data_IF_657402030488
#
_entry.id   IF_657402030488
#
_cell.length_a   1.000
_cell.length_b   1.000
_cell.length_c   1.000
_cell.angle_alpha   90.00
_cell.angle_beta   90.00
_cell.angle_gamma   90.00
#
_symmetry.space_group_name_H-M   'P 1'
#
loop_
_entity.id
_entity.type
_entity.pdbx_description
1 polymer ?
#
# COMPACT_ATOMS: atom_id res chain seq x y z
N UNK A 1 -26.00 27.31 -10.29
CA UNK A 1 -25.02 26.44 -10.41
C UNK A 1 -25.46 25.05 -10.07
N UNK A 2 -25.37 24.67 -11.30
CA UNK A 2 -26.22 23.16 -11.63
C UNK A 2 -25.01 22.32 -10.20
N UNK A 3 -26.05 21.12 -9.69
CA UNK A 3 -25.61 20.73 -8.33
C UNK A 3 -24.50 20.01 -8.64
N UNK A 4 -24.42 19.56 -9.89
CA UNK A 4 -23.06 18.83 -10.15
C UNK A 4 -21.91 19.56 -10.73
N UNK A 5 -21.92 20.67 -10.87
CA UNK A 5 -20.83 21.74 -10.41
C UNK A 5 -20.33 22.01 -9.12
N UNK A 6 -20.93 22.18 -8.30
CA UNK A 6 -20.81 22.66 -6.77
C UNK A 6 -20.34 20.69 -6.34
N UNK A 7 -20.83 20.16 -6.71
CA UNK A 7 -20.20 18.48 -6.08
C UNK A 7 -18.43 18.28 -6.81
N UNK A 8 -18.55 18.77 -8.05
CA UNK A 8 -17.61 18.70 -8.76
C UNK A 8 -16.46 19.41 -7.83
N UNK A 9 -16.77 20.68 -7.33
CA UNK A 9 -15.93 21.72 -6.92
C UNK A 9 -15.33 20.91 -5.60
N UNK A 10 -16.20 20.34 -4.54
CA UNK A 10 -15.88 20.09 -3.45
C UNK A 10 -15.15 18.88 -3.83
N UNK A 11 -15.53 18.02 -4.50
CA UNK A 11 -14.62 16.93 -5.08
C UNK A 11 -13.29 16.77 -5.28
N UNK A 12 -13.17 17.78 -6.22
CA UNK A 12 -11.66 18.10 -6.66
C UNK A 12 -10.86 19.29 -5.83
N UNK A 13 -11.73 20.21 -4.49
CA UNK A 13 -11.07 20.82 -3.68
C UNK A 13 -10.49 19.47 -2.43
N UNK A 14 -11.12 18.44 -2.34
CA UNK A 14 -10.97 17.22 -1.61
C UNK A 14 -10.08 16.86 -1.81
N UNK A 15 -9.66 15.87 -3.31
CA UNK A 15 -8.47 15.91 -3.99
C UNK A 15 -7.45 16.50 -3.65
N UNK A 16 -7.39 17.39 -3.78
CA UNK A 16 -6.06 18.34 -3.89
C UNK A 16 -5.89 18.59 -1.94
N UNK A 17 -6.38 18.88 -1.67
CA UNK A 17 -6.35 18.97 0.26
C UNK A 17 -6.26 17.23 0.61
N UNK A 18 -6.13 16.42 -0.29
CA UNK A 18 -5.89 14.64 0.19
C UNK A 18 -4.05 14.63 -0.50
N UNK A 19 -3.94 15.07 -1.26
CA UNK A 19 -2.60 14.98 -2.24
C UNK A 19 -1.44 15.87 -1.51
N UNK A 20 -2.13 17.23 -0.81
CA UNK A 20 -1.64 18.25 0.01
C UNK A 20 -0.79 17.39 1.12
N UNK A 21 -1.40 16.54 1.62
CA UNK A 21 -1.01 16.22 2.85
C UNK A 21 -0.82 16.59 4.12
N UNK A 22 -0.97 17.68 4.02
CA UNK A 22 -1.13 18.53 5.41
C UNK A 22 -1.69 18.03 6.46
N UNK A 23 -2.85 17.41 6.38
CA UNK A 23 -4.34 17.46 7.10
C UNK A 23 -4.43 15.78 7.03
N UNK A 24 -4.85 15.45 7.89
CA UNK A 24 -5.63 14.01 7.89
C UNK A 24 -6.03 13.55 6.92
N UNK A 25 -6.10 12.97 6.10
CA UNK A 25 -6.82 11.87 5.04
C UNK A 25 -8.39 11.94 5.16
N UNK A 26 -8.52 10.58 6.50
CA UNK A 26 -10.09 10.80 6.43
C UNK A 26 -10.31 11.87 7.14
N UNK A 27 -9.65 13.03 7.80
CA UNK A 27 -10.69 14.12 8.07
C UNK A 27 -11.39 14.69 6.61
N UNK A 28 -9.80 15.42 6.10
CA UNK A 28 -10.50 15.91 4.76
C UNK A 28 -11.75 14.93 4.01
N UNK A 29 -11.49 13.62 3.67
CA UNK A 29 -12.30 12.79 3.09
C UNK A 29 -13.71 12.87 3.24
N UNK A 30 -14.09 12.69 4.93
CA UNK A 30 -15.04 13.15 5.79
C UNK A 30 -16.08 14.47 5.52
N UNK A 31 -14.86 15.60 5.68
CA UNK A 31 -15.50 16.84 5.93
C UNK A 31 -16.26 17.26 3.86
N UNK A 32 -15.48 16.66 3.34
CA UNK A 32 -16.18 16.78 2.10
C UNK A 32 -17.16 16.02 1.74
N UNK A 33 -17.33 14.76 2.09
CA UNK A 33 -18.71 14.10 2.01
C UNK A 33 -19.85 14.68 3.14
N UNK A 34 -19.32 15.45 4.09
CA UNK A 34 -20.47 15.96 5.29
C UNK A 34 -20.74 17.39 4.20
N UNK A 35 -19.90 17.81 3.85
CA UNK A 35 -20.48 19.29 2.82
C UNK A 35 -21.46 18.77 1.87
N UNK A 36 -21.37 17.85 1.33
CA UNK A 36 -22.15 16.93 0.09
C UNK A 36 -23.62 16.67 0.61
N UNK A 37 -23.71 16.57 1.91
CA UNK A 37 -24.51 16.52 2.64
C UNK A 37 -25.71 17.31 3.21
N UNK A 38 -24.61 18.40 3.80
CA UNK A 38 -25.44 19.72 4.18
C UNK A 38 -25.68 20.48 3.42
N UNK A 39 -25.06 20.71 1.60
CA UNK A 39 -26.01 21.46 0.64
C UNK A 39 -26.88 20.69 -0.20
N UNK A 40 -27.13 19.37 0.94
CA UNK A 40 -28.77 18.44 0.07
C UNK A 40 -28.22 18.12 -1.17
N UNK A 41 -26.84 17.88 -2.07
CA UNK A 41 -26.69 17.50 -3.36
C UNK A 41 -26.71 16.01 -3.14
N UNK A 42 -26.13 15.36 -1.81
CA UNK A 42 -26.49 13.76 -1.60
C UNK A 42 -27.19 13.88 -0.64
N UNK A 43 -27.92 12.75 -0.52
CA UNK A 43 -29.27 12.50 0.77
C UNK A 43 -28.26 11.37 1.76
N UNK A 44 -28.28 11.44 2.72
CA UNK A 44 -27.84 10.80 4.01
C UNK A 44 -27.65 9.03 3.94
N UNK A 45 -28.96 9.07 2.92
CA UNK A 45 -29.10 7.11 2.79
C UNK A 45 -28.30 6.65 1.56
N UNK A 46 -28.16 7.88 0.65
CA UNK A 46 -27.35 7.53 -0.40
C UNK A 46 -25.71 7.68 -0.10
N UNK A 47 -25.32 8.39 0.45
CA UNK A 47 -24.04 8.67 1.78
C UNK A 47 -23.56 7.81 2.12
N UNK A 48 -24.64 7.07 2.95
CA UNK A 48 -24.38 5.37 3.53
C UNK A 48 -24.39 4.32 2.66
N UNK A 49 -24.87 4.14 1.60
CA UNK A 49 -25.06 3.18 0.10
C UNK A 49 -23.72 3.33 -0.35
N UNK A 50 -23.07 4.38 0.07
CA UNK A 50 -21.90 4.66 -0.84
C UNK A 50 -20.41 4.09 -0.09
N UNK A 51 -20.93 3.75 1.12
CA UNK A 51 -19.68 2.95 1.97
C UNK A 51 -20.01 1.40 1.24
N UNK A 52 -18.67 0.80 0.95
CA UNK A 52 -18.60 -0.76 0.59
C UNK A 52 -17.82 -1.07 2.06
N UNK A 53 -18.50 -1.31 2.80
CA UNK A 53 -18.35 -2.39 3.92
C UNK A 53 -17.81 -3.85 3.58
N UNK A 54 -17.47 -4.72 2.16
CA UNK A 54 -17.21 -5.53 1.61
C UNK A 54 -15.43 -5.01 1.93
N UNK A 55 -15.38 -4.45 0.94
CA UNK A 55 -13.55 -3.52 1.05
C UNK A 55 -13.30 -3.18 2.48
N UNK A 56 -14.04 -2.76 3.40
CA UNK A 56 -13.54 -2.53 4.62
C UNK A 56 -13.09 -3.30 5.15
N UNK A 57 -14.03 -4.34 5.17
CA UNK A 57 -14.23 -6.08 6.06
C UNK A 57 -12.51 -6.72 5.62
N UNK A 58 -12.85 -6.27 4.10
CA UNK A 58 -11.03 -6.94 3.61
C UNK A 58 -10.31 -6.38 4.12
N UNK A 59 -10.17 -5.31 3.93
CA UNK A 59 -8.75 -4.27 4.30
C UNK A 59 -8.69 -4.39 5.42
N UNK A 60 -9.66 -5.12 6.67
CA UNK A 60 -8.88 -5.29 7.86
C UNK A 60 -8.70 -6.62 8.29
N UNK A 61 -9.27 -7.29 7.44
CA UNK A 61 -9.26 -8.86 7.83
C UNK A 61 -7.25 -9.04 7.28
N UNK A 62 -7.14 -7.74 6.34
CA UNK A 62 -5.82 -8.44 5.59
C UNK A 62 -4.82 -8.09 6.40
N UNK A 63 -4.79 -6.93 6.61
CA UNK A 63 -4.00 -5.72 7.75
C UNK A 63 -4.03 -6.90 9.00
N UNK A 64 -4.77 -7.50 9.99
CA UNK A 64 -5.12 -8.18 10.60
C UNK A 64 -4.13 -9.53 10.83
N UNK A 65 -4.44 -10.20 9.60
CA UNK A 65 -3.68 -11.15 9.22
C UNK A 65 -2.11 -10.96 8.86
N UNK A 66 -1.67 -9.88 8.23
CA UNK A 66 -0.66 -9.09 7.94
C UNK A 66 0.38 -8.87 9.12
N UNK A 67 -0.21 -8.41 10.37
CA UNK A 67 -0.05 -7.69 11.37
C UNK A 67 0.56 -9.03 12.49
N UNK A 68 -0.16 -10.19 11.89
CA UNK A 68 0.17 -11.18 13.04
C UNK A 68 1.28 -11.89 12.65
N UNK A 69 1.72 -12.18 11.03
CA UNK A 69 2.55 -12.57 9.95
C UNK A 69 4.11 -12.02 10.45
N UNK A 70 3.62 -10.56 10.39
CA UNK A 70 4.55 -9.93 10.54
C UNK A 70 5.51 -10.61 12.19
N UNK A 71 5.20 -10.38 12.86
CA UNK A 71 5.41 -10.88 14.49
C UNK A 71 6.25 -12.53 14.27
N UNK A 72 6.43 -13.23 13.32
CA UNK A 72 6.62 -14.32 13.12
C UNK A 72 8.28 -14.46 13.18
N UNK A 73 8.65 -13.73 12.50
CA UNK A 73 10.08 -13.08 11.76
C UNK A 73 10.10 -14.02 10.55
N UNK A 74 9.00 -14.26 9.71
CA UNK A 74 9.07 -14.91 8.34
C UNK A 74 9.80 -14.23 7.60
N UNK A 75 9.56 -13.10 7.56
CA UNK A 75 10.36 -12.02 6.58
C UNK A 75 11.64 -11.88 6.99
N UNK A 76 12.08 -11.91 8.08
CA UNK A 76 13.72 -11.70 8.18
C UNK A 76 14.32 -12.67 8.26
N UNK A 77 13.45 -14.34 8.50
CA UNK A 77 14.46 -15.41 8.12
C UNK A 77 14.53 -15.55 6.50
N UNK A 78 12.75 -15.45 5.70
CA UNK A 78 13.29 -15.20 4.39
C UNK A 78 14.57 -14.48 3.74
N UNK A 79 14.52 -13.13 3.67
CA UNK A 79 15.85 -12.27 3.35
C UNK A 79 16.90 -13.10 4.24
N UNK A 80 17.32 -13.11 5.05
CA UNK A 80 18.59 -13.60 5.62
C UNK A 80 18.76 -15.25 4.89
N UNK A 81 17.84 -16.07 4.76
CA UNK A 81 17.84 -17.04 3.35
C UNK A 81 18.47 -16.74 2.39
N UNK A 82 17.84 -15.82 2.18
CA UNK A 82 18.16 -15.61 0.69
C UNK A 82 19.55 -14.96 0.32
N UNK A 83 20.24 -14.40 1.39
CA UNK A 83 21.18 -13.54 1.58
C UNK A 83 22.52 -14.88 1.54
N UNK A 84 22.18 -16.09 2.39
CA UNK A 84 23.06 -17.16 2.26
C UNK A 84 22.99 -17.58 1.08
N UNK A 85 22.01 -17.98 0.29
CA UNK A 85 21.82 -18.47 -1.01
C UNK A 85 22.76 -17.66 -2.04
N UNK A 86 23.10 -16.31 -2.08
CA UNK A 86 23.88 -15.57 -2.75
C UNK A 86 25.05 -15.52 -2.97
N UNK A 87 25.42 -16.11 -1.96
CA UNK A 87 27.31 -16.32 -1.70
C UNK A 87 27.90 -15.64 -2.03
N UNK A 88 27.50 -14.35 -1.37
CA UNK A 88 28.25 -13.00 -1.01
C UNK A 88 28.61 -12.38 -3.09
N UNK A 89 27.76 -12.77 -4.30
CA UNK A 89 27.62 -11.79 -5.01
C UNK A 89 26.69 -11.17 -5.14
N UNK A 90 27.27 -9.47 -5.18
CA UNK A 90 25.98 -8.56 -5.41
C UNK A 90 24.68 -8.56 -6.12
N UNK A 91 24.85 -9.13 -7.36
CA UNK A 91 24.25 -9.41 -8.44
C UNK A 91 22.87 -10.73 -8.05
N UNK A 92 23.51 -11.60 -7.91
CA UNK A 92 22.52 -12.63 -7.22
C UNK A 92 21.95 -11.72 -5.95
N UNK A 93 22.16 -11.56 -5.03
CA UNK A 93 21.57 -10.90 -4.11
C UNK A 93 21.00 -9.68 -4.47
N UNK A 94 21.36 -8.97 -5.31
CA UNK A 94 20.20 -7.90 -5.75
C UNK A 94 18.81 -8.66 -6.81
N UNK A 95 19.25 -9.38 -7.50
CA UNK A 95 18.31 -10.54 -7.65
C UNK A 95 17.48 -11.35 -7.15
N UNK A 96 17.69 -11.94 -6.22
CA UNK A 96 17.00 -12.91 -5.03
C UNK A 96 15.96 -11.71 -4.22
N UNK A 97 16.69 -10.65 -3.58
CA UNK A 97 15.96 -9.68 -2.61
C UNK A 97 15.28 -9.08 -3.55
N UNK A 98 15.27 -8.96 -5.19
CA UNK A 98 14.18 -8.15 -5.48
C UNK A 98 12.55 -9.17 -5.44
N UNK A 99 13.18 -10.45 -6.21
CA UNK A 99 12.01 -11.28 -6.46
C UNK A 99 11.36 -11.50 -5.12
N UNK A 100 12.07 -11.63 -3.93
CA UNK A 100 11.17 -12.04 -3.17
C UNK A 100 10.30 -10.98 -2.26
N UNK A 101 10.85 -9.95 -2.45
CA UNK A 101 10.68 -8.45 -2.78
C UNK A 101 9.09 -8.14 -3.21
N UNK A 102 9.07 -8.72 -4.41
CA UNK A 102 8.29 -8.38 -5.29
C UNK A 102 7.23 -9.64 -5.19
N UNK A 103 7.62 -11.00 -4.82
CA UNK A 103 6.50 -11.92 -4.22
C UNK A 103 5.81 -11.44 -2.87
N UNK A 104 6.24 -11.34 -1.98
CA UNK A 104 5.98 -11.05 -1.20
C UNK A 104 5.04 -9.81 -0.79
N UNK A 105 5.24 -8.36 -1.78
CA UNK A 105 4.45 -7.43 -2.42
C UNK A 105 3.21 -8.11 -2.75
N UNK A 106 2.64 -9.01 -3.49
CA UNK A 106 2.15 -9.12 -4.31
C UNK A 106 1.14 -9.81 -3.08
N UNK A 107 1.40 -10.09 -1.62
CA UNK A 107 0.30 -10.35 -0.99
C UNK A 107 0.60 -9.19 0.08
N UNK A 108 1.45 -8.71 0.76
CA UNK A 108 1.43 -7.58 1.95
C UNK A 108 0.97 -6.74 0.53
N UNK A 109 0.72 -5.30 1.30
CA UNK A 109 0.79 -3.91 1.17
C UNK A 109 2.48 -2.98 0.64
N UNK A 110 2.86 -2.82 -0.33
CA UNK A 110 3.60 -2.23 -1.20
C UNK A 110 4.64 -1.84 0.18
N UNK A 111 4.02 -0.32 1.03
CA UNK A 111 4.62 0.38 2.30
C UNK A 111 5.17 -0.71 3.18
N UNK A 112 4.46 -1.46 3.68
CA UNK A 112 4.67 -2.38 4.62
C UNK A 112 5.71 -3.81 4.40
N UNK A 113 5.61 -4.04 2.65
CA UNK A 113 6.67 -4.76 2.73
C UNK A 113 8.18 -4.16 2.48
N UNK A 114 8.79 -2.66 1.97
CA UNK A 114 9.58 -2.27 1.81
C UNK A 114 9.86 -1.77 3.20
N UNK A 115 9.31 -1.38 4.41
CA UNK A 115 9.53 -1.29 5.93
C UNK A 115 9.81 -2.24 6.47
N UNK A 116 9.59 -3.51 6.25
CA UNK A 116 10.32 -4.72 6.24
C UNK A 116 11.58 -5.23 5.75
N UNK A 117 11.57 -5.44 4.70
CA UNK A 117 12.49 -5.78 4.00
C UNK A 117 13.91 -4.95 4.11
N UNK A 118 13.55 -3.02 4.11
CA UNK A 118 14.86 -2.72 4.03
C UNK A 118 15.83 -2.60 5.15
N UNK A 119 14.93 -2.62 6.23
CA UNK A 119 16.15 -2.50 7.45
C UNK A 119 17.04 -4.30 7.19
N UNK A 120 16.59 -5.16 6.93
CA UNK A 120 17.37 -6.29 6.73
C UNK A 120 17.86 -5.96 5.40
N UNK A 121 17.64 -5.88 4.38
CA UNK A 121 18.77 -5.02 3.50
C UNK A 121 20.14 -4.21 3.59
N UNK A 122 19.71 -3.17 4.78
CA UNK A 122 20.81 -2.77 4.73
C UNK A 122 21.73 -3.10 6.26
N UNK A 123 21.14 -3.90 6.61
CA UNK A 123 22.44 -4.46 7.64
C UNK A 123 22.68 -6.30 6.95
N UNK A 124 22.45 -6.51 5.82
CA UNK A 124 23.30 -7.45 4.68
C UNK A 124 24.30 -6.79 4.16
N UNK A 125 23.61 -5.60 3.94
CA UNK A 125 24.91 -4.43 2.70
C UNK A 125 26.40 -4.05 3.43
N UNK A 126 25.69 -3.67 5.35
CA UNK A 126 26.68 -3.64 5.73
C UNK A 126 27.39 -4.23 6.31
N UNK A 127 27.45 -5.83 6.65
CA UNK A 127 27.76 -6.92 6.30
C UNK A 127 28.82 -7.23 5.44
N UNK A 128 28.36 -6.96 4.07
CA UNK A 128 29.23 -6.94 3.00
C UNK A 128 30.22 -5.92 2.48
N UNK A 129 29.71 -4.79 2.95
CA UNK A 129 30.73 -3.81 2.62
C UNK A 129 30.40 -3.05 1.41
N UNK A 130 28.99 -3.50 1.42
CA UNK A 130 27.97 -2.68 -0.49
C UNK A 130 27.17 -1.85 -0.11
N UNK A 131 27.36 -0.93 -1.14
CA UNK A 131 26.18 0.47 -0.69
C UNK A 131 24.51 -0.18 -1.06
N UNK A 132 23.86 -0.04 -0.42
CA UNK A 132 22.56 0.00 -0.37
C UNK A 132 21.69 0.64 -0.69
N UNK A 133 21.94 1.94 -1.61
CA UNK A 133 21.14 2.70 -2.80
C UNK A 133 20.97 1.70 -3.55
N UNK A 134 21.84 1.14 -4.46
CA UNK A 134 21.14 0.53 -5.63
C UNK A 134 19.88 -1.24 -5.44
N UNK A 135 19.89 -1.46 -3.84
CA UNK A 135 19.74 -2.72 -3.52
C UNK A 135 18.41 -2.02 -3.15
N UNK A 136 18.15 -1.25 -2.60
CA UNK A 136 16.66 -1.03 -1.38
C UNK A 136 16.03 -0.10 -2.90
N UNK A 137 16.68 0.70 -3.68
CA UNK A 137 15.74 1.08 -5.10
C UNK A 137 15.40 -0.24 -5.98
N UNK A 138 15.58 -1.28 -6.13
CA UNK A 138 15.18 -2.38 -6.45
C UNK A 138 14.63 -2.76 -5.94
N UNK A 139 14.50 -3.32 -4.35
CA UNK A 139 13.23 -3.52 -3.68
C UNK A 139 12.45 -2.68 -3.88
N UNK A 140 12.51 -1.13 -4.32
CA UNK A 140 11.32 -0.63 -4.10
C UNK A 140 10.34 -0.60 -5.36
N UNK A 141 11.19 -0.77 -6.57
CA UNK A 141 10.66 -0.78 -8.11
C UNK A 141 9.72 -2.65 -7.89
N UNK A 142 10.94 -3.36 -7.49
CA UNK A 142 9.99 -4.17 -7.15
C UNK A 142 9.09 -4.93 -6.64
N UNK A 143 8.59 -4.27 -5.61
CA UNK A 143 7.67 -4.58 -4.28
C UNK A 143 6.24 -3.51 -5.07
N UNK A 144 6.27 -2.51 -6.02
CA UNK A 144 5.36 -1.85 -6.92
C UNK A 144 5.20 -2.86 -7.53
N UNK A 145 5.89 -3.18 -8.52
CA UNK A 145 5.42 -4.63 -9.91
C UNK A 145 4.62 -5.90 -8.80
N UNK A 146 5.04 -6.15 -7.67
CA UNK A 146 4.58 -6.99 -6.71
C UNK A 146 3.44 -6.87 -6.04
N UNK A 147 3.03 -5.37 -5.83
CA UNK A 147 1.91 -4.84 -5.17
C UNK A 147 0.71 -4.65 -6.38
N UNK A 148 0.72 -4.67 -7.42
CA UNK A 148 0.56 -5.04 -8.51
C UNK A 148 -0.19 -6.49 -9.23
N UNK A 149 0.69 -6.75 -8.67
CA UNK A 149 -0.03 -8.39 -9.19
C UNK A 149 -0.64 -8.87 -8.77
N UNK A 150 -1.64 -8.41 -7.70
CA UNK A 150 -2.08 -9.10 -7.33
C UNK A 150 -3.68 -8.09 -6.87
N UNK A 151 -5.11 -8.32 -6.62
CA UNK A 151 -6.23 -7.74 -6.02
C UNK A 151 -5.29 -6.73 -5.03
N UNK A 152 -5.10 -7.36 -4.04
CA UNK A 152 -4.95 -7.85 -2.10
C UNK A 152 -3.53 -6.85 -1.72
N UNK A 153 -2.69 -6.64 -2.82
CA UNK A 153 -1.29 -6.08 -3.11
C UNK A 153 -0.97 -4.48 -2.68
N UNK A 154 -2.08 -4.01 -2.83
CA UNK A 154 -1.92 -2.70 -2.48
C UNK A 154 -3.52 -2.27 -2.39
N UNK A 155 -4.30 -1.27 -0.93
CA UNK A 155 -5.53 -0.84 -0.64
C UNK A 155 -6.12 -0.25 -2.14
N UNK A 156 -5.53 0.39 -3.29
CA UNK A 156 -6.35 1.00 -4.26
C UNK A 156 -7.07 -0.68 -5.48
N UNK A 157 -5.94 -1.74 -5.18
CA UNK A 157 -6.14 -2.73 -6.03
C UNK A 157 -7.43 -3.22 -5.35
N UNK A 158 -7.80 -3.47 -4.04
CA UNK A 158 -8.63 -3.53 -3.57
C UNK A 158 -10.41 -3.30 -3.69
N UNK A 159 -10.15 -1.39 -3.72
CA UNK A 159 -11.10 -0.93 -4.33
C UNK A 159 -11.36 -0.96 -5.33
N UNK A 160 -10.66 -1.48 -6.55
CA UNK A 160 -10.80 -1.26 -7.95
C UNK A 160 -11.13 -2.34 -7.82
N UNK A 161 -10.78 -3.88 -7.49
CA UNK A 161 -11.38 -4.83 -7.33
C UNK A 161 -13.14 -5.30 -7.15
N UNK A 162 -13.55 -4.62 -5.91
CA UNK A 162 -14.33 -4.29 -5.12
C UNK A 162 -15.34 -3.92 -6.31
N UNK A 163 -15.44 -2.71 -6.70
CA UNK A 163 -15.91 -2.11 -7.59
C UNK A 163 -16.22 -2.66 -8.79
N UNK A 164 -14.94 -3.44 -9.67
CA UNK A 164 -15.40 -4.32 -10.85
C UNK A 164 -16.26 -5.67 -10.62
N UNK A 165 -16.33 -6.15 -9.28
CA UNK A 165 -16.95 -7.10 -8.73
C UNK A 165 -16.08 -8.57 -8.72
N UNK A 166 -14.61 -8.45 -8.33
CA UNK A 166 -13.37 -9.60 -8.79
C UNK A 166 -13.17 -10.14 -7.44
#
# INVERSE_FOLDING_TARGET
MNQTFIALIIFITTLIFVSLEKINRTVIALAGALLLIILKILNQHEAFSAIDFNTIGLLTGMMVMISIIKRTGLFQYLAIKISKLSRGNVFSLLFFLSIITGILSSVLDNVTTIILIVPITLAICENLEISPAPMVLSEIFASNIGGTATLIGDPPNIIIGSAAHL
#
